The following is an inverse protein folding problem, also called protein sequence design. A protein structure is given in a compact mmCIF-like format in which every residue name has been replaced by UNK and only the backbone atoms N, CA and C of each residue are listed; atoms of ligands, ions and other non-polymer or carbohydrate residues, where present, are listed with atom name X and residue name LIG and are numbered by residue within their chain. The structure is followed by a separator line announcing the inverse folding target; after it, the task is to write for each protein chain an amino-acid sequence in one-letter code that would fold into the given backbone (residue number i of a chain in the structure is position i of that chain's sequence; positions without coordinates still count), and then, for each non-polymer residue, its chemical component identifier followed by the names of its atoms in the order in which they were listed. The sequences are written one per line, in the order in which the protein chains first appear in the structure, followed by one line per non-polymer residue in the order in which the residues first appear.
data_IF_377595491789
#
_entry.id   IF_377595491789
#
_cell.length_a   1.000
_cell.length_b   1.000
_cell.length_c   1.000
_cell.angle_alpha   90.00
_cell.angle_beta   90.00
_cell.angle_gamma   90.00
#
_symmetry.space_group_name_H-M   'P 1'
#
loop_
_entity.id
_entity.type
_entity.pdbx_description
1 polymer ?
#
# COMPACT_ATOMS: atom_id res chain seq x y z
N UNK A 1 -14.12 24.19 4.49
CA UNK A 1 -14.41 23.83 3.27
C UNK A 1 -15.24 24.65 2.51
N UNK A 2 -15.28 24.11 1.12
CA UNK A 2 -16.07 24.79 0.14
C UNK A 2 -17.15 23.79 -0.58
N UNK A 3 -18.07 24.95 -0.34
CA UNK A 3 -19.49 24.18 -0.98
C UNK A 3 -19.75 24.54 -1.84
N UNK A 4 -19.99 23.19 -3.21
CA UNK A 4 -20.50 23.89 -4.42
C UNK A 4 -21.52 22.91 -5.07
N UNK A 5 -23.07 23.65 -5.80
CA UNK A 5 -23.78 23.10 -6.30
C UNK A 5 -24.47 23.76 -7.12
N UNK A 6 -25.22 22.85 -7.81
CA UNK A 6 -26.35 23.28 -9.36
C UNK A 6 -27.44 23.40 -9.39
N UNK A 7 -28.08 24.65 -9.47
CA UNK A 7 -29.21 23.58 -9.46
C UNK A 7 -29.84 23.06 -11.06
N UNK A 8 -30.78 22.04 -11.21
CA UNK A 8 -31.11 21.39 -12.33
C UNK A 8 -32.10 22.57 -13.01
N UNK A 9 -32.40 23.59 -12.55
CA UNK A 9 -33.23 24.46 -13.46
C UNK A 9 -32.72 25.78 -13.50
N UNK A 10 -32.41 25.83 -14.80
CA UNK A 10 -31.51 27.59 -14.88
C UNK A 10 -32.14 28.36 -14.18
N UNK A 11 -33.48 28.79 -14.20
CA UNK A 11 -34.64 29.67 -13.16
C UNK A 11 -34.34 29.58 -11.78
N UNK A 12 -33.52 28.75 -11.37
CA UNK A 12 -33.60 28.75 -9.98
C UNK A 12 -32.28 29.11 -9.44
N UNK A 13 -32.87 29.92 -8.19
CA UNK A 13 -31.14 30.23 -7.72
C UNK A 13 -30.40 29.25 -6.32
N UNK A 14 -29.40 29.00 -6.13
CA UNK A 14 -28.48 28.40 -4.78
C UNK A 14 -27.56 29.08 -4.33
N UNK A 15 -28.55 29.01 -2.95
CA UNK A 15 -27.85 30.26 -1.94
C UNK A 15 -26.85 28.94 -1.02
N UNK A 16 -25.97 29.60 -0.43
CA UNK A 16 -25.42 28.74 1.18
C UNK A 16 -24.13 28.08 0.55
N UNK A 17 -23.67 28.30 -0.69
CA UNK A 17 -22.13 27.68 -1.36
C UNK A 17 -21.00 28.94 -1.22
N UNK A 18 -20.11 28.45 -1.34
CA UNK A 18 -18.54 28.88 -1.32
C UNK A 18 -17.77 28.78 0.10
N UNK A 19 -16.95 28.90 0.34
CA UNK A 19 -15.93 28.68 1.82
C UNK A 19 -16.47 28.79 2.91
N UNK A 20 -16.87 27.75 4.00
CA UNK A 20 -16.90 27.93 4.78
C UNK A 20 -16.49 27.38 6.23
N UNK A 21 -16.00 28.38 7.41
CA UNK A 21 -15.13 28.08 8.41
C UNK A 21 -16.42 27.06 9.00
N UNK A 22 -15.37 26.07 10.01
CA UNK A 22 -16.44 24.51 10.25
C UNK A 22 -15.62 25.08 11.82
N UNK A 23 -16.61 24.64 12.91
CA UNK A 23 -16.38 24.51 14.42
C UNK A 23 -16.05 23.03 14.47
N UNK A 24 -15.16 22.91 15.27
CA UNK A 24 -14.94 21.67 15.70
C UNK A 24 -16.27 20.72 15.93
N UNK A 25 -16.29 19.12 15.52
CA UNK A 25 -17.38 18.39 16.21
C UNK A 25 -18.46 18.04 14.76
N UNK A 26 -19.66 18.83 14.78
CA UNK A 26 -20.77 18.43 13.79
C UNK A 26 -20.83 19.49 12.85
N UNK A 27 -21.05 19.92 11.94
CA UNK A 27 -21.50 21.46 11.45
C UNK A 27 -22.95 20.64 10.17
N UNK A 28 -23.59 21.47 10.70
CA UNK A 28 -24.63 21.47 9.37
C UNK A 28 -24.38 22.84 8.98
N UNK A 29 -24.79 22.80 7.25
CA UNK A 29 -24.33 23.75 6.26
C UNK A 29 -25.62 23.78 5.47
N UNK A 30 -26.54 24.79 5.32
CA UNK A 30 -27.63 24.90 4.76
C UNK A 30 -27.57 24.80 3.22
N UNK A 31 -27.94 24.22 2.29
CA UNK A 31 -27.90 25.22 1.01
C UNK A 31 -29.35 25.19 0.68
N UNK A 32 -29.65 26.30 0.09
CA UNK A 32 -30.83 26.82 -0.04
C UNK A 32 -30.97 26.71 -1.90
N UNK A 33 -31.82 26.18 -1.91
CA UNK A 33 -32.14 26.36 -3.36
C UNK A 33 -34.17 26.86 -3.81
N UNK A 34 -33.73 27.99 -4.75
CA UNK A 34 -34.90 28.74 -4.54
C UNK A 34 -35.75 29.00 -6.23
N UNK A 35 -36.84 28.63 -6.32
CA UNK A 35 -37.54 28.52 -7.61
C UNK A 35 -37.99 29.40 -8.07
N UNK A 36 -38.68 29.29 -9.34
CA UNK A 36 -38.91 30.65 -9.91
C UNK A 36 -39.86 30.99 -9.55
N UNK A 37 -40.65 30.40 -8.91
CA UNK A 37 -42.12 30.79 -8.08
C UNK A 37 -42.17 31.10 -6.59
N UNK A 38 -40.98 31.45 -6.71
CA UNK A 38 -40.37 31.78 -5.21
C UNK A 38 -40.38 30.65 -3.44
N UNK A 39 -40.84 29.34 -4.13
CA UNK A 39 -40.44 28.68 -3.01
C UNK A 39 -39.21 28.14 -3.10
N UNK A 40 -39.52 27.28 -1.54
CA UNK A 40 -37.65 27.14 -1.18
C UNK A 40 -37.85 25.65 -1.07
N UNK A 41 -36.45 24.99 -1.36
CA UNK A 41 -36.17 23.82 -0.67
C UNK A 41 -34.03 23.87 0.20
N UNK A 42 -34.71 23.13 0.96
CA UNK A 42 -33.03 23.76 2.13
C UNK A 42 -32.84 22.28 2.19
N UNK A 43 -31.20 22.00 1.43
CA UNK A 43 -30.62 20.59 1.95
C UNK A 43 -29.50 20.92 2.75
N UNK A 44 -29.44 20.09 3.88
CA UNK A 44 -28.57 20.18 4.65
C UNK A 44 -26.89 19.42 4.67
N UNK A 45 -25.71 19.71 4.10
CA UNK A 45 -24.60 18.88 3.95
C UNK A 45 -24.08 18.84 5.64
N UNK A 46 -24.19 17.95 6.23
CA UNK A 46 -23.58 17.43 7.37
C UNK A 46 -22.07 17.46 7.16
N UNK A 47 -20.88 18.04 7.73
CA UNK A 47 -19.63 17.97 7.71
C UNK A 47 -19.24 18.04 9.75
N UNK A 48 -18.74 16.96 9.43
CA UNK A 48 -17.62 16.91 11.15
C UNK A 48 -16.17 17.24 11.10
N UNK A 49 -15.78 18.57 11.84
CA UNK A 49 -14.75 18.87 11.76
C UNK A 49 -13.89 17.75 12.54
N UNK A 50 -13.05 16.95 12.72
CA UNK A 50 -12.07 16.48 13.86
C UNK A 50 -11.53 17.14 14.45
N UNK A 51 -11.36 17.45 15.98
CA UNK A 51 -10.34 18.30 16.66
C UNK A 51 -9.08 17.74 16.54
N UNK A 52 -8.12 18.68 16.36
CA UNK A 52 -6.87 18.29 16.40
C UNK A 52 -5.93 17.92 17.62
N UNK A 53 -6.53 18.26 18.73
CA UNK A 53 -5.81 17.65 19.65
C UNK A 53 -6.58 16.18 19.88
N UNK A 54 -7.14 15.59 19.22
CA UNK A 54 -7.61 14.32 19.38
C UNK A 54 -6.70 13.80 18.52
N UNK A 55 -5.62 14.05 17.42
CA UNK A 55 -4.50 13.94 17.17
C UNK A 55 -3.69 12.56 17.72
N UNK A 56 -3.51 11.37 17.53
CA UNK A 56 -2.88 10.30 18.00
C UNK A 56 -1.53 10.15 16.99
N UNK A 57 -0.24 9.60 17.63
CA UNK A 57 0.60 8.72 16.99
C UNK A 57 -0.23 7.55 16.50
N UNK A 58 -0.26 7.43 14.99
CA UNK A 58 -0.60 5.79 14.90
C UNK A 58 0.18 4.85 15.30
N UNK A 59 1.68 4.55 15.60
CA UNK A 59 2.16 4.21 16.33
C UNK A 59 2.23 4.10 17.46
N UNK A 60 1.46 4.81 18.41
CA UNK A 60 1.18 4.73 19.64
C UNK A 60 0.10 4.15 19.95
N UNK A 61 -1.05 3.84 19.24
CA UNK A 61 -2.36 3.16 18.77
C UNK A 61 -2.09 1.94 19.52
N UNK A 62 -2.85 1.71 20.56
CA UNK A 62 -3.00 0.19 21.28
C UNK A 62 -4.14 -0.43 19.76
N UNK A 63 -3.63 -1.60 19.32
CA UNK A 63 -3.87 -2.62 18.46
C UNK A 63 -3.69 -4.06 19.79
N UNK A 64 -4.61 -4.64 19.84
CA UNK A 64 -4.80 -6.21 20.24
C UNK A 64 -4.31 -6.73 19.64
N UNK A 65 -2.91 -7.16 19.83
CA UNK A 65 -1.81 -8.56 19.58
C UNK A 65 -2.73 -9.92 19.52
N UNK A 66 -2.70 -10.10 18.37
CA UNK A 66 -3.04 -11.62 17.74
C UNK A 66 -1.55 -12.67 18.89
N UNK A 67 -1.84 -13.57 20.04
CA UNK A 67 -0.74 -14.01 20.34
C UNK A 67 -0.28 -15.44 19.73
N UNK A 68 -1.06 -16.00 19.10
CA UNK A 68 -0.88 -17.29 18.62
C UNK A 68 0.05 -16.78 17.31
N UNK A 69 1.01 -17.67 16.51
CA UNK A 69 1.82 -17.79 16.02
C UNK A 69 0.97 -17.98 14.01
N UNK A 70 1.26 -17.06 13.27
CA UNK A 70 0.03 -17.84 12.06
C UNK A 70 1.16 -18.57 11.41
N UNK A 71 0.18 -19.21 10.97
CA UNK A 71 0.04 -20.82 9.88
C UNK A 71 0.77 -19.81 8.23
N UNK A 72 2.12 -19.46 8.09
CA UNK A 72 2.85 -18.66 6.75
C UNK A 72 2.43 -19.57 6.02
N UNK A 73 1.54 -19.77 5.04
CA UNK A 73 1.24 -21.12 4.04
C UNK A 73 2.53 -21.10 3.59
N UNK A 74 2.83 -22.32 3.96
CA UNK A 74 4.15 -23.72 2.67
C UNK A 74 3.67 -24.03 2.14
N UNK A 75 1.97 -24.89 2.07
CA UNK A 75 1.67 -26.15 1.25
C UNK A 75 0.31 -25.62 1.29
N UNK A 76 -0.82 -26.49 0.46
CA UNK A 76 -1.85 -26.03 -0.21
C UNK A 76 -3.22 -26.15 0.57
N UNK A 77 -3.04 -26.10 1.94
CA UNK A 77 -4.15 -25.31 3.26
C UNK A 77 -4.53 -23.65 3.00
N UNK A 78 -5.10 -23.42 2.96
CA UNK A 78 -5.52 -21.75 3.63
C UNK A 78 -6.13 -22.24 4.64
N UNK A 79 -4.80 -20.81 5.37
CA UNK A 79 -4.76 -20.27 6.82
C UNK A 79 -6.31 -20.11 7.17
N UNK A 80 -6.55 -20.52 8.33
CA UNK A 80 -7.48 -20.23 9.28
C UNK A 80 -7.05 -19.01 10.60
N UNK A 81 -6.05 -18.13 10.24
CA UNK A 81 -5.58 -17.65 10.84
C UNK A 81 -6.34 -16.01 11.52
N UNK A 82 -6.27 -15.57 12.28
CA UNK A 82 -7.20 -14.94 13.22
C UNK A 82 -6.59 -13.79 12.10
N UNK A 83 -7.48 -12.90 12.11
CA UNK A 83 -6.91 -11.61 11.04
C UNK A 83 -7.14 -10.29 12.40
N UNK A 84 -5.63 -9.43 11.91
CA UNK A 84 -5.16 -8.72 13.14
C UNK A 84 -3.70 -8.14 12.60
N UNK A 85 -3.28 -7.74 14.29
CA UNK A 85 -1.67 -7.82 13.89
C UNK A 85 -1.13 -8.23 14.59
N UNK A 86 -0.27 -9.01 14.14
CA UNK A 86 0.92 -9.81 15.09
C UNK A 86 1.94 -9.18 15.01
N UNK A 87 2.97 -9.84 15.61
CA UNK A 87 4.59 -9.72 15.99
C UNK A 87 5.36 -10.28 15.35
N UNK A 88 6.82 -9.98 15.08
CA UNK A 88 7.47 -10.70 14.43
C UNK A 88 9.19 -9.84 14.62
N UNK A 89 10.01 -10.47 14.46
CA UNK A 89 11.62 -10.53 14.65
C UNK A 89 11.60 -9.83 13.22
N UNK A 90 12.13 -8.57 13.35
CA UNK A 90 13.02 -8.07 12.33
C UNK A 90 14.48 -8.86 12.34
N UNK A 91 14.93 -9.84 11.42
CA UNK A 91 16.07 -10.70 11.46
C UNK A 91 17.40 -9.81 11.11
N UNK A 92 17.21 -8.62 10.64
CA UNK A 92 18.61 -7.64 10.84
C UNK A 92 18.85 -6.81 11.89
N UNK A 93 18.15 -6.67 12.44
CA UNK A 93 18.38 -5.54 13.87
C UNK A 93 17.66 -6.70 15.33
N UNK A 94 17.43 -7.74 15.08
CA UNK A 94 16.52 -8.13 16.02
C UNK A 94 15.74 -7.92 16.60
N UNK A 95 15.17 -6.52 16.05
CA UNK A 95 13.84 -5.85 17.06
C UNK A 95 12.66 -6.55 16.92
N UNK A 96 11.54 -5.58 17.64
CA UNK A 96 10.14 -6.22 17.24
C UNK A 96 9.57 -5.63 15.97
N UNK A 97 8.78 -6.10 15.23
CA UNK A 97 8.15 -5.53 13.74
C UNK A 97 6.91 -6.20 14.17
N UNK A 98 6.03 -5.04 13.80
CA UNK A 98 4.35 -5.64 13.50
C UNK A 98 3.61 -5.31 12.41
N UNK A 99 2.53 -6.48 12.15
CA UNK A 99 2.31 -6.40 10.86
C UNK A 99 0.89 -6.80 10.72
N UNK A 100 0.19 -6.38 10.13
CA UNK A 100 -1.17 -7.04 9.58
C UNK A 100 -1.52 -8.20 8.93
N UNK A 101 -2.36 -9.18 9.70
CA UNK A 101 -2.54 -10.20 8.39
C UNK A 101 -4.20 -10.66 8.55
N UNK A 102 -4.52 -11.34 7.33
CA UNK A 102 -5.73 -11.08 7.25
C UNK A 102 -6.51 -10.27 6.74
N UNK A 103 -8.17 -10.60 7.22
CA UNK A 103 -8.93 -9.43 6.67
C UNK A 103 -9.52 -8.42 7.24
N UNK A 104 -8.41 -7.50 7.67
CA UNK A 104 -8.16 -6.43 8.48
C UNK A 104 -8.95 -5.08 7.77
N UNK A 105 -9.94 -4.47 8.90
CA UNK A 105 -10.91 -3.38 8.83
C UNK A 105 -10.73 -2.13 9.26
N UNK A 106 -9.28 -1.97 9.97
CA UNK A 106 -9.13 -1.18 11.03
C UNK A 106 -7.06 -0.68 10.53
N UNK A 107 -6.96 -1.27 9.62
CA UNK A 107 -5.81 -0.44 8.99
C UNK A 107 -5.45 1.05 7.80
N UNK A 108 -6.61 1.54 7.53
CA UNK A 108 -7.38 2.31 6.47
C UNK A 108 -6.82 3.83 7.04
N UNK A 109 -5.99 4.04 6.04
CA UNK A 109 -5.21 5.71 5.63
C UNK A 109 -5.84 6.15 5.10
N UNK A 110 -5.90 7.86 5.10
CA UNK A 110 -5.94 8.46 4.31
C UNK A 110 -5.12 9.84 4.21
N UNK A 111 -4.06 9.70 3.19
CA UNK A 111 -2.69 10.51 3.24
C UNK A 111 -2.94 10.87 1.91
N UNK A 112 -2.48 12.27 1.29
CA UNK A 112 -2.09 12.87 0.40
C UNK A 112 -3.37 12.48 -0.94
N UNK A 113 -4.41 12.28 -0.63
CA UNK A 113 -5.43 12.22 -1.22
C UNK A 113 -5.64 10.98 -1.68
N UNK A 114 -4.74 10.07 -1.38
CA UNK A 114 -5.04 8.81 -1.82
C UNK A 114 -6.01 7.79 -0.58
N UNK A 115 -6.34 6.73 -1.13
CA UNK A 115 -6.43 5.72 0.43
C UNK A 115 -5.02 4.48 0.12
N UNK A 116 -4.98 4.73 1.80
CA UNK A 116 -3.70 3.31 1.72
C UNK A 116 -4.19 2.22 2.84
N UNK A 117 -3.68 1.50 3.02
CA UNK A 117 -3.65 0.57 4.17
C UNK A 117 -2.34 0.34 4.92
N UNK A 118 -2.63 0.45 5.85
CA UNK A 118 -1.08 0.05 6.97
C UNK A 118 -0.98 -1.82 7.29
N UNK A 119 0.54 -1.71 6.43
CA UNK A 119 1.51 -3.26 5.91
C UNK A 119 2.00 -3.76 7.56
N UNK A 120 2.48 -2.29 7.70
CA UNK A 120 3.46 -3.18 8.96
C UNK A 120 3.95 -1.77 9.79
N UNK A 121 4.44 -1.89 10.89
CA UNK A 121 4.95 -1.08 11.84
C UNK A 121 6.31 -1.26 12.14
N UNK A 122 7.60 -0.93 11.55
CA UNK A 122 8.80 -0.94 11.24
C UNK A 122 9.56 -1.53 12.76
N UNK A 123 10.51 -1.90 12.71
CA UNK A 123 11.38 -1.74 14.10
C UNK A 123 11.65 -0.37 14.38
N UNK A 124 12.16 0.36 13.74
CA UNK A 124 12.69 1.76 14.06
C UNK A 124 11.18 2.41 14.51
N UNK A 125 9.91 2.22 14.43
CA UNK A 125 8.84 2.53 14.62
C UNK A 125 7.90 3.31 13.36
N UNK A 126 8.56 3.43 12.05
CA UNK A 126 7.90 3.95 11.28
C UNK A 126 6.79 3.08 10.48
N UNK A 127 5.92 3.73 9.99
CA UNK A 127 4.57 3.25 9.74
C UNK A 127 4.43 2.65 8.02
N UNK A 128 5.14 1.35 7.73
CA UNK A 128 4.54 1.60 5.96
C UNK A 128 3.32 0.80 5.78
N UNK A 129 2.78 1.83 4.53
CA UNK A 129 1.44 1.72 4.09
C UNK A 129 1.87 1.51 2.43
N UNK A 130 0.79 0.94 1.83
CA UNK A 130 0.66 0.57 0.58
C UNK A 130 -0.71 1.55 0.14
N UNK A 131 -0.88 1.78 -1.09
CA UNK A 131 -1.90 2.40 -1.96
C UNK A 131 -3.04 1.07 -1.66
N UNK A 132 -4.17 1.33 -1.87
CA UNK A 132 -5.20 0.22 -1.99
C UNK A 132 -5.34 0.31 -3.59
N UNK A 133 -5.09 1.14 -4.14
CA UNK A 133 -5.23 1.17 -5.79
C UNK A 133 -3.83 0.91 -6.19
N UNK A 134 -3.83 0.68 -7.32
CA UNK A 134 -2.76 1.28 -8.13
C UNK A 134 -3.02 2.62 -8.41
N UNK A 135 -1.34 2.99 -8.66
CA UNK A 135 -0.70 4.58 -9.44
C UNK A 135 -1.57 5.13 -10.67
N UNK A 136 -1.91 6.25 -11.18
CA UNK A 136 -3.04 7.04 -11.86
C UNK A 136 -4.33 6.65 -12.25
N UNK A 137 -5.02 6.10 -11.50
CA UNK A 137 -6.36 5.61 -11.45
C UNK A 137 -6.28 4.19 -12.21
N UNK A 138 -5.46 3.59 -11.83
CA UNK A 138 -4.99 1.94 -12.22
C UNK A 138 -4.30 1.76 -13.02
N UNK A 139 -3.50 2.79 -13.91
CA UNK A 139 -2.97 2.92 -15.00
C UNK A 139 -1.97 1.28 -14.98
N UNK A 140 -1.78 0.74 -15.82
CA UNK A 140 -0.58 -0.09 -16.41
C UNK A 140 0.21 -0.01 -16.47
N UNK A 141 1.14 -0.42 -16.17
CA UNK A 141 3.07 -0.44 -15.82
C UNK A 141 3.27 -1.60 -16.48
N UNK A 142 4.70 -1.41 -16.95
CA UNK A 142 5.80 -2.62 -17.42
C UNK A 142 6.80 -2.50 -16.17
N UNK A 143 6.85 -3.89 -15.34
CA UNK A 143 7.78 -3.69 -14.33
C UNK A 143 9.38 -3.11 -14.90
N UNK A 144 9.69 -3.76 -16.28
CA UNK A 144 10.71 -3.08 -16.60
C UNK A 144 10.65 -3.32 -18.50
N UNK A 145 11.01 -2.19 -19.19
CA UNK A 145 11.12 -2.45 -20.58
C UNK A 145 11.77 -3.09 -21.43
N UNK A 146 12.74 -3.67 -20.88
CA UNK A 146 13.32 -4.70 -21.10
C UNK A 146 13.32 -6.15 -20.61
N UNK A 147 13.63 -7.58 -21.12
CA UNK A 147 13.48 -8.48 -20.45
C UNK A 147 14.22 -9.62 -20.68
N UNK A 148 15.55 -9.46 -21.95
CA UNK A 148 16.34 -10.34 -22.07
C UNK A 148 17.79 -10.34 -21.31
N UNK A 149 17.56 -9.72 -20.20
CA UNK A 149 18.92 -9.71 -18.73
C UNK A 149 18.11 -9.93 -17.75
N UNK A 150 18.88 -10.25 -16.79
CA UNK A 150 18.81 -10.57 -15.41
C UNK A 150 18.71 -9.43 -14.48
N UNK A 151 19.03 -8.62 -14.75
CA UNK A 151 18.76 -7.38 -14.17
C UNK A 151 17.66 -6.58 -14.20
N UNK A 152 16.98 -6.63 -15.38
CA UNK A 152 15.30 -6.30 -15.51
C UNK A 152 14.39 -6.55 -14.85
N UNK A 153 14.77 -7.85 -13.82
CA UNK A 153 14.04 -8.05 -12.77
C UNK A 153 13.82 -7.51 -11.49
N UNK A 154 15.05 -6.74 -10.93
CA UNK A 154 15.43 -5.46 -10.36
C UNK A 154 14.73 -4.26 -10.44
N UNK A 155 13.96 -3.82 -8.83
CA UNK A 155 13.37 -2.48 -8.90
C UNK A 155 14.21 -1.27 -9.33
N UNK A 156 15.55 -1.97 -8.82
CA UNK A 156 16.60 -0.68 -8.66
C UNK A 156 16.99 -0.70 -10.25
N UNK A 157 16.57 -1.37 -11.58
CA UNK A 157 16.69 -0.97 -12.72
C UNK A 157 15.77 -0.04 -13.24
N UNK A 158 15.50 0.96 -13.05
CA UNK A 158 14.98 1.96 -13.22
C UNK A 158 13.60 2.34 -13.93
N UNK A 159 12.91 1.11 -14.56
CA UNK A 159 11.61 1.58 -15.24
C UNK A 159 10.37 1.86 -13.86
N UNK A 160 9.65 0.68 -13.27
CA UNK A 160 9.24 0.84 -12.50
C UNK A 160 9.54 1.87 -11.19
N UNK A 161 10.53 1.31 -10.99
CA UNK A 161 11.30 2.79 -9.69
C UNK A 161 11.18 4.57 -10.99
N UNK A 162 11.99 4.26 -11.61
CA UNK A 162 11.49 5.73 -11.69
C UNK A 162 9.66 6.20 -12.23
N UNK A 163 9.11 5.73 -12.32
CA UNK A 163 7.40 5.76 -13.05
C UNK A 163 7.02 5.95 -11.25
N UNK A 164 7.17 5.17 -10.53
CA UNK A 164 6.85 5.50 -9.09
C UNK A 164 7.85 6.62 -8.47
N UNK A 165 8.56 6.87 -8.59
CA UNK A 165 9.70 8.40 -8.18
C UNK A 165 9.18 9.49 -8.68
N UNK A 166 8.61 9.65 -10.00
CA UNK A 166 8.05 10.43 -10.50
C UNK A 166 6.63 10.52 -10.00
N UNK A 167 6.20 9.76 -9.59
CA UNK A 167 4.22 9.94 -9.16
C UNK A 167 4.33 10.18 -8.03
N UNK A 168 5.59 9.71 -7.35
CA UNK A 168 5.76 10.35 -5.66
C UNK A 168 5.76 11.84 -5.76
N UNK A 169 6.79 12.68 -6.19
CA UNK A 169 7.41 14.04 -6.62
C UNK A 169 5.89 14.65 -6.89
N UNK A 170 5.28 14.31 -8.08
CA UNK A 170 3.69 15.21 -8.25
C UNK A 170 3.18 15.34 -7.22
N UNK A 171 3.14 14.16 -6.46
CA UNK A 171 1.85 13.69 -5.66
C UNK A 171 2.43 14.21 -4.01
N UNK A 172 3.32 13.98 -3.90
CA UNK A 172 3.60 14.17 -2.49
C UNK A 172 5.00 14.76 -2.30
N UNK A 173 5.81 14.30 -3.30
CA UNK A 173 7.11 15.22 -2.85
C UNK A 173 7.89 16.29 -2.73
N UNK A 174 7.15 16.80 -4.08
CA UNK A 174 7.16 18.42 -3.90
C UNK A 174 6.19 19.46 -3.03
N UNK A 175 5.62 18.43 -2.14
CA UNK A 175 4.54 19.38 -1.45
C UNK A 175 5.13 19.47 0.37
N UNK A 176 5.92 20.37 0.73
CA UNK A 176 6.65 19.70 1.95
C UNK A 176 5.58 19.62 3.09
N UNK A 177 4.67 20.13 2.83
CA UNK A 177 3.14 19.72 4.23
C UNK A 177 2.72 18.16 4.02
N UNK A 178 2.69 17.85 3.00
CA UNK A 178 2.51 16.03 2.87
C UNK A 178 3.93 15.25 3.11
N UNK A 179 5.16 15.81 2.30
CA UNK A 179 6.26 15.27 2.47
C UNK A 179 6.82 14.95 3.73
N UNK A 180 6.87 16.19 5.00
CA UNK A 180 7.00 16.15 6.29
C UNK A 180 6.65 14.40 6.86
N UNK A 181 5.37 14.14 6.50
CA UNK A 181 5.28 12.91 7.06
C UNK A 181 5.89 11.50 6.31
N UNK A 182 6.32 11.13 5.37
CA UNK A 182 7.04 10.29 4.76
C UNK A 182 8.54 10.51 5.49
N UNK A 183 8.74 9.12 5.96
CA UNK A 183 10.00 9.10 6.48
C UNK A 183 11.33 9.04 5.50
N UNK A 184 12.41 9.80 6.00
CA UNK A 184 13.97 9.77 5.26
C UNK A 184 14.22 8.56 5.35
N UNK A 185 15.47 8.41 4.04
CA UNK A 185 16.08 7.44 4.29
C UNK A 185 15.59 5.45 4.20
N UNK A 186 14.05 5.46 3.98
CA UNK A 186 13.66 4.21 3.93
C UNK A 186 14.10 3.34 2.77
N UNK A 187 14.38 1.84 3.31
CA UNK A 187 14.25 1.11 2.62
C UNK A 187 13.84 0.28 2.40
N UNK A 188 13.60 -0.77 1.18
CA UNK A 188 12.62 -1.46 0.51
C UNK A 188 13.62 -2.38 0.00
N UNK A 189 13.09 -4.34 0.27
CA UNK A 189 13.92 -5.68 -0.12
C UNK A 189 13.52 -6.01 -1.31
N UNK A 190 14.12 -5.89 -2.26
CA UNK A 190 14.51 -6.46 -3.93
C UNK A 190 15.16 -8.02 -3.96
N UNK A 191 15.33 -8.32 -2.95
CA UNK A 191 16.28 -9.39 -2.87
C UNK A 191 15.48 -10.76 -3.63
N UNK A 192 15.49 -11.22 -3.88
CA UNK A 192 15.19 -12.60 -5.14
C UNK A 192 14.86 -13.59 -3.89
N UNK A 193 13.41 -13.98 -3.76
CA UNK A 193 13.10 -15.03 -3.09
C UNK A 193 12.74 -16.55 -3.52
N UNK A 194 14.08 -16.86 -3.67
CA UNK A 194 13.50 -18.45 -4.57
C UNK A 194 14.93 -19.23 -3.21
N UNK A 195 14.27 -20.44 -3.00
CA UNK A 195 15.51 -20.63 -2.12
C UNK A 195 16.47 -21.56 -3.02
N UNK A 196 16.96 -21.57 -3.80
CA UNK A 196 17.44 -22.21 -4.83
C UNK A 196 17.78 -21.91 -6.49
N UNK A 197 18.60 -20.85 -6.38
CA UNK A 197 19.32 -20.72 -7.80
C UNK A 197 20.33 -21.87 -7.91
N UNK A 198 20.28 -22.94 -8.44
CA UNK A 198 21.21 -23.74 -8.75
C UNK A 198 22.43 -23.31 -9.21
N UNK A 199 22.96 -22.15 -10.12
CA UNK A 199 23.68 -21.51 -10.30
C UNK A 199 23.15 -20.26 -10.96
N UNK A 200 24.09 -18.74 -10.40
CA UNK A 200 23.65 -17.55 -11.33
C UNK A 200 24.85 -17.47 -12.74
N UNK A 201 25.06 -18.73 -12.82
CA UNK A 201 26.40 -19.05 -14.24
C UNK A 201 25.20 -17.94 -15.27
N UNK A 202 25.68 -16.89 -15.81
CA UNK A 202 25.30 -16.06 -16.79
C UNK A 202 23.89 -15.95 -17.66
N UNK A 203 22.68 -15.57 -16.89
CA UNK A 203 21.46 -15.84 -16.97
C UNK A 203 20.71 -16.63 -16.93
N UNK A 204 21.06 -18.04 -16.81
CA UNK A 204 19.98 -18.53 -16.08
C UNK A 204 19.96 -19.63 -14.78
N UNK A 205 18.62 -19.06 -14.42
CA UNK A 205 18.35 -19.65 -13.19
C UNK A 205 17.26 -20.55 -13.02
N UNK A 206 17.47 -21.90 -12.63
CA UNK A 206 16.48 -22.82 -12.22
C UNK A 206 16.07 -22.27 -11.27
N UNK A 207 14.63 -22.37 -11.30
CA UNK A 207 13.38 -22.54 -10.27
C UNK A 207 13.37 -23.67 -10.14
N UNK A 208 13.39 -24.00 -8.77
CA UNK A 208 12.93 -25.68 -7.83
C UNK A 208 12.09 -25.19 -6.38
N UNK A 209 10.87 -25.40 -6.75
CA UNK A 209 10.01 -25.44 -5.47
C UNK A 209 10.37 -23.99 -4.77
N UNK A 210 9.26 -22.84 -4.91
CA UNK A 210 8.84 -21.97 -4.33
C UNK A 210 7.76 -21.71 -2.87
N UNK A 211 7.13 -23.21 -2.59
CA UNK A 211 6.53 -23.91 -1.77
C UNK A 211 7.57 -24.06 -0.44
N UNK A 212 8.90 -24.18 -0.14
CA UNK A 212 9.89 -24.64 0.86
C UNK A 212 10.49 -23.21 1.57
N UNK A 213 9.56 -21.79 0.90
CA UNK A 213 10.66 -20.90 1.23
C UNK A 213 9.68 -20.44 2.69
N UNK A 214 10.50 -20.29 3.44
CA UNK A 214 9.61 -19.49 4.88
C UNK A 214 10.55 -18.46 4.53
N UNK A 215 8.84 -17.18 5.01
CA UNK A 215 9.23 -15.75 4.32
C UNK A 215 9.80 -15.20 5.95
N UNK A 216 10.78 -14.16 5.75
CA UNK A 216 11.04 -13.42 6.73
C UNK A 216 11.34 -12.10 6.64
N UNK A 217 11.63 -10.88 7.57
CA UNK A 217 11.64 -9.88 7.14
C UNK A 217 13.54 -9.52 6.61
N UNK A 218 14.13 -9.95 6.49
CA UNK A 218 15.49 -10.23 6.74
C UNK A 218 15.82 -9.38 4.87
N UNK A 219 16.49 -8.99 5.09
CA UNK A 219 16.80 -8.26 3.49
C UNK A 219 18.22 -8.40 3.22
N UNK A 220 18.81 -9.13 2.77
CA UNK A 220 20.41 -9.75 2.37
C UNK A 220 20.38 -9.35 1.07
N UNK A 221 21.77 -9.34 0.69
CA UNK A 221 22.01 -9.45 -0.93
C UNK A 221 21.27 -11.42 -1.19
N UNK A 222 20.61 -10.96 -2.47
CA UNK A 222 20.52 -12.52 -2.92
C UNK A 222 21.75 -13.14 -3.74
N UNK A 223 23.10 -12.76 -3.38
CA UNK A 223 24.10 -13.42 -3.91
C UNK A 223 24.88 -12.82 -5.55
N UNK A 224 23.93 -11.89 -6.10
CA UNK A 224 24.15 -10.75 -7.02
C UNK A 224 24.22 -9.52 -7.09
N UNK A 225 24.61 -9.14 -5.46
CA UNK A 225 24.48 -8.14 -4.80
C UNK A 225 23.35 -7.38 -4.87
N UNK A 226 22.39 -7.63 -4.68
CA UNK A 226 20.80 -7.18 -5.28
C UNK A 226 20.46 -7.27 -3.23
N UNK A 227 19.85 -6.68 -2.71
CA UNK A 227 18.80 -6.53 -1.72
C UNK A 227 18.52 -5.29 -1.40
N UNK A 228 18.97 -4.53 -0.64
CA UNK A 228 18.66 -3.11 -0.17
C UNK A 228 18.20 -2.24 -1.18
N UNK A 229 17.37 -1.31 -1.24
CA UNK A 229 16.95 -0.40 -2.39
C UNK A 229 16.46 0.72 -1.25
N UNK A 230 16.95 1.83 -0.96
CA UNK A 230 16.79 2.84 -0.29
C UNK A 230 15.62 4.05 -1.46
N UNK A 231 14.83 4.37 -1.09
CA UNK A 231 14.24 5.12 -2.31
C UNK A 231 13.03 5.65 -1.44
N UNK A 232 12.29 6.73 -1.38
CA UNK A 232 11.34 7.58 -1.04
C UNK A 232 9.67 6.70 -1.49
N UNK A 233 9.79 5.67 -1.85
CA UNK A 233 8.73 4.83 -2.41
C UNK A 233 9.21 4.13 -3.21
N UNK A 234 8.33 2.26 -2.62
CA UNK A 234 8.86 1.29 -3.45
C UNK A 234 7.52 0.35 -3.78
N UNK A 235 7.96 -0.59 -3.74
CA UNK A 235 6.62 -1.68 -4.08
C UNK A 235 6.84 -2.97 -2.70
N UNK A 236 5.95 -3.64 -2.34
CA UNK A 236 6.12 -4.94 -1.21
C UNK A 236 6.66 -5.99 -1.72
N UNK A 237 7.68 -6.46 -0.79
CA UNK A 237 8.04 -7.86 -0.87
C UNK A 237 6.81 -8.98 -0.82
N UNK A 238 7.69 -9.63 -1.59
CA UNK A 238 7.23 -11.26 -1.42
C UNK A 238 6.65 -11.25 0.05
N UNK A 239 7.70 -11.00 0.78
CA UNK A 239 7.42 -11.69 2.48
C UNK A 239 6.32 -11.10 2.83
N UNK A 240 6.52 -9.60 2.76
CA UNK A 240 5.41 -8.42 3.49
C UNK A 240 4.24 -9.19 2.44
N UNK A 241 4.15 -9.79 1.75
CA UNK A 241 2.30 -10.40 0.87
C UNK A 241 2.00 -12.12 1.74
N UNK A 242 3.15 -12.37 1.98
CA UNK A 242 2.95 -13.85 2.72
C UNK A 242 2.49 -13.42 4.00
N UNK A 243 3.09 -12.51 4.45
CA UNK A 243 3.09 -11.87 5.81
C UNK A 243 1.11 -11.60 6.28
N UNK A 244 0.62 -11.05 5.23
CA UNK A 244 -0.42 -10.24 4.67
C UNK A 244 -1.48 -10.95 4.77
N UNK A 245 -1.27 -12.74 4.24
CA UNK A 245 -2.38 -13.59 3.98
C UNK A 245 -2.01 -14.18 2.69
N UNK A 246 -0.83 -13.81 1.57
CA UNK A 246 -0.95 -14.21 0.26
C UNK A 246 -0.09 -15.63 0.12
N UNK A 247 -0.34 -16.28 -1.08
CA UNK A 247 0.04 -17.38 -0.79
C UNK A 247 0.48 -18.05 -2.52
N UNK A 248 1.37 -18.48 -3.08
CA UNK A 248 1.65 -18.91 -4.31
C UNK A 248 0.89 -19.63 -4.92
N UNK A 249 0.04 -19.70 -6.04
CA UNK A 249 -0.62 -20.59 -6.83
C UNK A 249 -1.73 -21.17 -6.54
N UNK A 250 -2.07 -20.26 -5.51
CA UNK A 250 -3.36 -20.45 -4.03
C UNK A 250 -3.97 -19.30 -3.85
N UNK A 251 -5.55 -19.42 -4.41
CA UNK A 251 -6.33 -17.93 -4.19
C UNK A 251 -6.83 -17.84 -2.56
N UNK A 252 -6.35 -16.94 -2.24
CA UNK A 252 -6.64 -16.24 -0.83
C UNK A 252 -7.34 -14.64 -1.17
N UNK A 253 -8.81 -14.72 -1.21
CA UNK A 253 -9.43 -13.73 -0.92
C UNK A 253 -9.80 -12.79 -0.25
N UNK A 254 -9.65 -13.53 1.02
CA UNK A 254 -9.67 -13.10 2.63
C UNK A 254 -8.31 -12.50 3.03
N UNK A 255 -7.96 -11.37 2.43
CA UNK A 255 -7.07 -10.60 3.33
C UNK A 255 -6.93 -9.01 2.26
N UNK A 256 -6.51 -8.52 3.31
CA UNK A 256 -6.69 -6.74 2.96
C UNK A 256 -5.77 -5.67 1.99
N UNK A 257 -4.95 -7.13 1.25
CA UNK A 257 -4.46 -6.45 0.05
C UNK A 257 -4.68 -7.26 -0.89
N UNK A 258 -5.48 -8.60 -0.98
CA UNK A 258 -6.43 -8.78 -2.01
C UNK A 258 -7.33 -7.42 -2.99
N UNK A 259 -7.02 -7.10 -3.48
CA UNK A 259 -7.81 -6.43 -4.42
C UNK A 259 -8.39 -7.04 -5.99
N UNK A 260 -9.75 -7.22 -6.15
CA UNK A 260 -10.44 -8.32 -7.12
C UNK A 260 -10.20 -7.23 -8.44
N UNK A 261 -9.87 -6.03 -8.45
CA UNK A 261 -9.95 -5.19 -9.63
C UNK A 261 -8.60 -5.18 -10.56
N UNK A 262 -7.46 -5.38 -9.46
CA UNK A 262 -5.87 -5.61 -10.45
C UNK A 262 -5.36 -6.34 -10.28
N UNK A 263 -4.74 -6.96 -11.05
CA UNK A 263 -3.14 -7.48 -10.85
C UNK A 263 -2.23 -6.21 -10.68
N UNK A 264 -1.33 -6.63 -9.20
CA UNK A 264 0.12 -6.12 -9.65
C UNK A 264 1.19 -6.48 -8.83
N UNK A 265 2.66 -5.75 -9.36
CA UNK A 265 3.61 -6.34 -9.26
C UNK A 265 4.07 -5.87 -7.99
N UNK A 266 4.64 -7.18 -6.88
CA UNK A 266 5.72 -6.95 -6.10
C UNK A 266 6.89 -6.41 -6.54
N UNK A 267 8.23 -6.10 -5.02
CA UNK A 267 9.54 -6.22 -5.76
C UNK A 267 10.11 -7.07 -5.99
N UNK A 268 9.69 -8.22 -5.58
CA UNK A 268 10.70 -9.36 -5.15
C UNK A 268 11.16 -9.96 -7.01
N UNK A 269 12.22 -10.18 -7.57
CA UNK A 269 12.39 -10.77 -8.02
C UNK A 269 12.18 -12.41 -7.79
N UNK A 270 12.28 -12.89 -9.15
CA UNK A 270 11.52 -14.56 -9.23
C UNK A 270 12.95 -15.42 -10.05
N UNK A 271 13.24 -15.09 -11.38
CA UNK A 271 14.55 -15.47 -11.61
C UNK A 271 14.40 -15.02 -13.01
N UNK A 272 15.63 -15.56 -13.83
CA UNK A 272 15.70 -15.34 -15.65
C UNK A 272 15.94 -16.77 -15.72
N UNK A 273 15.19 -16.86 -16.62
CA UNK A 273 14.79 -18.26 -17.57
C UNK A 273 14.64 -18.24 -19.50
N UNK A 274 15.10 -18.60 -20.12
CA UNK A 274 14.88 -19.08 -21.15
C UNK A 274 15.04 -17.23 -21.98
N UNK A 275 15.83 -16.30 -21.54
CA UNK A 275 16.36 -15.48 -22.19
C UNK A 275 15.43 -13.73 -21.48
N UNK A 276 14.06 -14.24 -20.16
CA UNK A 276 13.02 -13.43 -19.78
C UNK A 276 13.55 -13.29 -18.45
N UNK A 277 13.14 -12.25 -17.72
CA UNK A 277 13.56 -12.32 -16.28
C UNK A 277 11.95 -12.08 -15.58
N UNK A 278 11.65 -12.30 -15.10
CA UNK A 278 10.17 -12.42 -13.96
C UNK A 278 10.34 -11.92 -12.92
N UNK A 279 9.44 -11.56 -12.29
CA UNK A 279 9.28 -10.83 -10.88
C UNK A 279 7.85 -11.47 -10.73
N UNK A 280 7.52 -11.38 -9.25
CA UNK A 280 6.33 -11.96 -8.57
C UNK A 280 4.91 -10.69 -8.78
N UNK A 281 4.05 -10.83 -8.82
CA UNK A 281 3.10 -10.54 -8.43
C UNK A 281 1.46 -11.06 -7.85
N UNK A 282 0.24 -10.01 -7.53
CA UNK A 282 -0.59 -10.43 -7.10
C UNK A 282 -1.64 -10.49 -7.84
N UNK A 283 -2.29 -11.56 -8.10
CA UNK A 283 -3.73 -11.98 -8.94
C UNK A 283 -4.41 -11.45 -8.09
N UNK A 284 -5.95 -11.12 -9.01
CA UNK A 284 -7.44 -10.69 -8.33
C UNK A 284 -7.93 -11.35 -7.40
N UNK A 285 -7.65 -12.55 -7.27
CA UNK A 285 -7.62 -13.94 -6.66
C UNK A 285 -7.01 -13.45 -5.58
N UNK A 286 -5.74 -12.94 -5.02
CA UNK A 286 -5.49 -13.05 -4.11
C UNK A 286 -3.88 -13.71 -3.71
N UNK A 287 -4.08 -14.56 -4.90
CA UNK A 287 -2.90 -15.42 -5.56
C UNK A 287 -1.54 -14.84 -6.19
N UNK A 288 -0.43 -15.70 -5.21
CA UNK A 288 0.68 -15.45 -5.82
C UNK A 288 0.91 -15.97 -7.00
N UNK A 289 1.69 -15.00 -8.55
CA UNK A 289 1.89 -15.49 -9.66
C UNK A 289 3.32 -14.85 -9.65
N UNK A 290 4.22 -14.87 -10.98
CA UNK A 290 4.95 -14.07 -11.30
C UNK A 290 5.30 -14.35 -13.34
N UNK A 291 5.43 -12.87 -13.20
CA UNK A 291 4.99 -12.17 -14.71
C UNK A 291 6.32 -11.60 -15.35
N UNK A 292 6.77 -11.95 -16.74
CA UNK A 292 8.05 -11.24 -17.08
C UNK A 292 7.48 -9.98 -17.18
N UNK A 293 9.05 -9.15 -16.82
CA UNK A 293 9.00 -7.96 -16.12
C UNK A 293 8.48 -6.98 -17.57
N UNK A 294 7.85 -7.43 -18.51
CA UNK A 294 7.53 -6.81 -20.09
C UNK A 294 5.62 -6.41 -19.89
N UNK A 295 5.30 -7.60 -18.86
CA UNK A 295 4.08 -7.26 -18.93
C UNK A 295 3.03 -6.39 -18.49
N UNK A 296 2.66 -5.49 -18.76
CA UNK A 296 1.66 -4.46 -17.59
C UNK A 296 0.81 -4.63 -17.06
N UNK A 297 0.46 -4.86 -15.57
CA UNK A 297 -0.01 -4.58 -14.40
C UNK A 297 -0.19 -2.68 -13.81
N UNK A 298 -0.41 -3.38 -12.55
CA UNK A 298 -0.24 -1.92 -11.91
C UNK A 298 0.53 -1.76 -10.65
N UNK A 299 0.91 -0.50 -10.60
CA UNK A 299 1.83 -0.39 -9.53
C UNK A 299 1.39 0.32 -8.38
N UNK A 300 1.04 -0.30 -7.10
CA UNK A 300 0.74 -0.06 -5.92
C UNK A 300 1.55 0.66 -4.91
N UNK A 301 1.56 1.92 -4.86
CA UNK A 301 2.59 2.90 -4.24
C UNK A 301 2.83 2.43 -2.64
N UNK A 302 4.01 2.37 -2.36
CA UNK A 302 4.34 1.68 -1.09
C UNK A 302 5.46 2.87 -0.57
N UNK A 303 5.13 3.52 0.77
CA UNK A 303 5.84 4.53 1.82
C UNK A 303 6.03 3.96 2.91
N UNK A 304 6.65 4.40 4.03
CA UNK A 304 6.96 4.77 4.94
C UNK A 304 6.48 6.18 5.57
N UNK A 305 5.70 6.04 6.72
CA UNK A 305 5.56 7.44 7.27
C UNK A 305 6.19 7.50 8.34
N UNK A 306 6.68 8.75 8.93
CA UNK A 306 7.89 8.96 10.12
C UNK A 306 6.63 8.24 11.44
N UNK A 307 7.30 7.78 12.27
CA UNK A 307 6.71 7.16 13.82
C UNK A 307 6.09 8.32 14.26
N UNK A 308 6.02 9.33 13.74
CA UNK A 308 5.32 10.82 15.16
C UNK A 308 4.94 11.56 13.97
N UNK A 309 4.14 10.25 13.03
CA UNK A 309 2.80 11.13 11.88
C UNK A 309 1.61 10.77 13.14
N UNK A 310 1.37 12.21 12.82
CA UNK A 310 -0.31 12.44 13.85
C UNK A 310 -1.16 12.10 12.82
N UNK A 311 -2.15 11.38 13.33
CA UNK A 311 -3.45 11.22 12.39
C UNK A 311 -4.63 11.11 13.26
N UNK A 312 -5.89 11.73 13.25
CA UNK A 312 -7.84 11.55 13.30
C UNK A 312 -8.18 10.21 13.04
N UNK A 313 -8.89 9.69 13.65
CA UNK A 313 -9.33 8.60 12.85
C UNK A 313 -9.50 7.08 13.84
N UNK A 314 -10.54 6.21 13.24
CA UNK A 314 -10.70 4.50 13.85
C UNK A 314 -9.72 3.83 13.39
N UNK A 315 -9.35 4.16 11.92
CA UNK A 315 -8.43 2.99 10.95
C UNK A 315 -9.57 2.46 9.89
N UNK A 316 -10.89 2.76 10.42
CA UNK A 316 -11.87 1.59 9.33
C UNK A 316 -12.05 2.46 7.84
N UNK A 317 -12.81 1.77 7.34
CA UNK A 317 -12.65 2.52 5.75
C UNK A 317 -13.65 3.33 5.87
N UNK A 318 -14.96 3.30 6.98
CA UNK A 318 -15.95 4.64 7.00
C UNK A 318 -15.10 5.92 7.91
N UNK A 319 -13.62 5.85 8.26
CA UNK A 319 -12.97 6.41 9.87
C UNK A 319 -11.77 6.07 9.30
N UNK A 320 -11.25 6.14 8.33
CA UNK A 320 -9.85 5.83 8.21
C UNK A 320 -8.40 7.16 8.97
N UNK A 321 -7.46 6.33 9.02
CA UNK A 321 -6.62 7.66 9.66
C UNK A 321 -6.23 8.83 9.01
N UNK A 322 -6.92 9.66 9.14
CA UNK A 322 -6.49 11.13 8.26
C UNK A 322 -5.12 11.96 8.84
N UNK A 323 -4.29 11.58 8.12
CA UNK A 323 -2.95 12.11 7.92
C UNK A 323 -3.06 13.77 7.30
N UNK A 324 -2.74 14.99 8.17
CA UNK A 324 -2.57 16.48 7.71
C UNK A 324 -1.32 17.40 7.55
#
# INVERSE_FOLDING_TARGET
VTVNATATSSKSKVRGLGTKDLTVGKNTLPIRVIAEDGSEKIYNVNVTRKNPAESVSIFKKEYELIPTKPTLMTSSNNSNDESGLYKSIDTNTGKPTYYFRGNVENNYVSFAGFTWRIVRINEDGTIRIIMQDGINNNSKYKFNSNYNNYTYMYYSNRYAKATLENWYQTNIGSKSDLAKNVASGNYYCEQAKVKYFDSWTSGSATMTTYYKYTPDFKCSSDGNGKGVVNASVGLLSYDEVVYAGGYYNQSNSNYYLNNPAIVWWTMSPVGFSGSNSFVWGVGTTGYFNYGIVTSSTRLRAVLNLTADTLATGSGTSSDPFVIN
#
